data_IF_787681373595
#
_entry.id   IF_787681373595
#
_cell.length_a   1.000
_cell.length_b   1.000
_cell.length_c   1.000
_cell.angle_alpha   90.00
_cell.angle_beta   90.00
_cell.angle_gamma   90.00
#
_symmetry.space_group_name_H-M   'P 1'
#
loop_
_entity.id
_entity.type
_entity.pdbx_description
1 polymer ?
#
# COMPACT_ATOMS: atom_id res chain seq x y z
N UNK A 1 21.52 -13.77 -3.93
CA UNK A 1 21.21 -12.72 -3.84
C UNK A 1 19.61 -12.20 -3.26
N UNK A 2 19.23 -12.64 -2.57
CA UNK A 2 17.84 -11.52 -2.36
C UNK A 2 17.24 -12.57 -1.29
N UNK A 3 17.57 -13.39 -0.46
CA UNK A 3 16.80 -14.86 0.73
C UNK A 3 16.82 -13.63 1.37
N UNK A 4 17.42 -12.84 2.24
CA UNK A 4 17.32 -12.08 3.37
C UNK A 4 16.21 -10.83 3.16
N UNK A 5 16.50 -10.32 1.60
CA UNK A 5 14.94 -9.28 1.41
C UNK A 5 14.19 -9.68 1.70
N UNK A 6 13.37 -11.29 0.96
CA UNK A 6 12.46 -11.73 0.67
C UNK A 6 12.15 -12.46 2.20
N UNK A 7 12.80 -12.66 3.23
CA UNK A 7 12.78 -12.97 4.32
C UNK A 7 12.36 -11.98 5.04
N UNK A 8 12.66 -10.90 4.55
CA UNK A 8 12.01 -9.23 5.38
C UNK A 8 10.89 -9.19 4.54
N UNK A 9 10.41 -9.10 3.93
CA UNK A 9 9.20 -9.09 2.65
C UNK A 9 7.59 -9.56 3.41
N UNK A 10 8.38 -11.01 3.32
CA UNK A 10 6.94 -12.21 4.32
C UNK A 10 7.55 -11.65 5.65
N UNK A 11 8.29 -11.44 6.50
CA UNK A 11 7.90 -11.12 7.93
C UNK A 11 6.80 -9.52 7.84
N UNK A 12 7.19 -8.91 7.13
CA UNK A 12 6.60 -7.38 7.01
C UNK A 12 5.02 -7.67 6.61
N UNK A 13 4.86 -8.46 5.83
CA UNK A 13 3.70 -8.60 5.02
C UNK A 13 2.52 -9.25 6.33
N UNK A 14 2.96 -10.27 6.64
CA UNK A 14 2.87 -11.28 8.09
C UNK A 14 2.13 -10.23 8.88
N UNK A 15 3.54 -9.45 9.03
CA UNK A 15 2.81 -8.01 10.77
C UNK A 15 1.85 -7.64 10.21
N UNK A 16 2.02 -7.09 9.09
CA UNK A 16 0.94 -5.86 8.32
C UNK A 16 -0.59 -6.30 8.81
N UNK A 17 -0.61 -7.59 8.39
CA UNK A 17 -2.05 -8.72 8.17
C UNK A 17 -2.20 -8.65 9.75
N UNK A 18 -1.84 -9.11 10.64
CA UNK A 18 -1.71 -9.32 12.07
C UNK A 18 -2.39 -8.02 12.49
N UNK A 19 -1.77 -6.97 12.57
CA UNK A 19 -1.98 -5.59 12.53
C UNK A 19 -3.21 -4.81 12.24
N UNK A 20 -3.59 -5.18 11.01
CA UNK A 20 -4.95 -5.15 10.45
C UNK A 20 -5.83 -5.84 10.51
N UNK A 21 -5.65 -7.20 11.30
CA UNK A 21 -6.47 -8.13 11.93
C UNK A 21 -7.02 -7.09 13.47
N UNK A 22 -6.21 -6.67 13.59
CA UNK A 22 -6.34 -5.78 15.18
C UNK A 22 -6.96 -4.86 15.09
N UNK A 23 -6.94 -3.87 14.53
CA UNK A 23 -8.07 -2.62 13.95
C UNK A 23 -9.53 -2.68 13.95
N UNK A 24 -9.83 -2.46 14.93
CA UNK A 24 -11.27 -2.70 14.61
C UNK A 24 -11.84 -1.15 13.82
N UNK A 25 -12.85 -1.90 12.70
CA UNK A 25 -13.64 -0.97 12.11
C UNK A 25 -12.46 -0.28 10.73
N UNK A 26 -12.89 0.55 10.14
CA UNK A 26 -11.93 1.21 9.34
C UNK A 26 -11.20 1.89 9.40
N UNK A 27 -9.85 1.71 8.91
CA UNK A 27 -8.51 2.29 9.06
C UNK A 27 -8.83 3.55 8.31
N UNK A 28 -8.60 4.80 9.37
CA UNK A 28 -8.75 6.38 8.13
C UNK A 28 -7.12 6.81 7.86
N UNK A 29 -7.20 6.59 6.78
CA UNK A 29 -5.90 7.59 6.29
C UNK A 29 -5.90 8.96 6.28
N UNK A 30 -5.23 9.90 6.71
CA UNK A 30 -4.97 10.99 6.10
C UNK A 30 -4.46 11.28 4.40
N UNK A 31 -4.67 12.40 3.94
CA UNK A 31 -4.08 12.39 2.23
C UNK A 31 -2.60 12.25 2.20
N UNK A 32 -1.92 12.90 3.30
CA UNK A 32 -0.69 12.50 3.27
C UNK A 32 -0.05 10.99 2.89
N UNK A 33 -0.83 10.08 4.29
CA UNK A 33 -0.40 8.15 4.06
C UNK A 33 -1.22 7.90 2.98
N UNK A 34 -2.40 8.41 2.10
CA UNK A 34 -2.89 8.45 1.04
C UNK A 34 -1.65 8.14 -0.29
N UNK A 35 -1.38 9.29 -0.09
CA UNK A 35 -0.46 10.22 -1.18
C UNK A 35 0.98 8.98 -0.89
N UNK A 36 1.76 8.46 -0.09
CA UNK A 36 2.58 7.96 -0.04
C UNK A 36 2.40 6.35 0.11
N UNK A 37 1.29 6.18 -0.20
CA UNK A 37 0.92 4.67 -0.33
C UNK A 37 0.41 4.41 -1.80
N UNK A 38 0.20 5.70 -2.44
CA UNK A 38 -0.24 5.63 -3.82
C UNK A 38 0.78 5.63 -5.04
N UNK A 39 1.98 7.00 -4.44
CA UNK A 39 3.32 6.66 -5.22
C UNK A 39 4.05 5.72 -4.86
N UNK A 40 4.40 4.54 -4.40
CA UNK A 40 4.82 3.22 -4.05
C UNK A 40 4.41 2.65 -4.99
N UNK A 41 2.94 2.40 -4.54
CA UNK A 41 1.88 1.41 -5.47
C UNK A 41 1.95 1.64 -6.90
N UNK A 42 2.37 2.93 -7.29
CA UNK A 42 2.30 2.80 -8.74
C UNK A 42 3.86 2.45 -9.07
N UNK A 43 4.98 2.97 -8.42
CA UNK A 43 6.22 2.09 -8.72
C UNK A 43 6.20 0.80 -9.03
N UNK A 44 5.47 -0.06 -7.64
CA UNK A 44 5.68 -1.64 -7.54
C UNK A 44 4.49 -2.24 -8.79
N UNK A 45 4.22 -1.29 -8.91
CA UNK A 45 2.47 -1.86 -10.07
C UNK A 45 1.40 -3.33 -9.98
N UNK A 46 0.70 -3.15 -10.47
CA UNK A 46 -0.82 -3.99 -9.47
C UNK A 46 -0.21 -5.68 -9.10
N UNK A 47 0.27 -6.00 -9.80
CA UNK A 47 0.68 -7.37 -9.42
C UNK A 47 1.33 -7.73 -8.37
N UNK A 48 1.97 -6.95 -7.66
CA UNK A 48 3.11 -7.21 -6.34
C UNK A 48 2.01 -6.21 -5.63
N UNK A 49 1.55 -5.63 -5.97
CA UNK A 49 0.50 -4.77 -4.70
C UNK A 49 -0.27 -5.26 -4.36
N UNK A 50 -1.02 -6.42 -5.30
CA UNK A 50 -1.95 -7.50 -4.52
C UNK A 50 -1.45 -8.06 -3.41
N UNK A 51 -0.25 -8.75 -3.26
CA UNK A 51 0.73 -9.73 -2.22
C UNK A 51 0.98 -8.95 -1.08
N UNK A 52 0.97 -7.70 -0.93
CA UNK A 52 0.91 -6.42 0.36
C UNK A 52 0.14 -5.73 1.08
N UNK A 53 -0.71 -5.52 0.05
CA UNK A 53 -1.62 -4.54 0.47
C UNK A 53 -2.89 -5.00 1.06
N UNK A 54 -2.52 -3.97 2.41
CA UNK A 54 -3.30 -4.99 3.52
C UNK A 54 -4.29 -3.57 4.27
N UNK A 55 -4.04 -2.22 3.57
CA UNK A 55 -4.48 -1.11 4.24
C UNK A 55 -5.81 -1.18 3.72
N UNK A 56 -5.56 -0.77 2.36
CA UNK A 56 -6.79 -0.96 1.28
C UNK A 56 -6.46 -2.11 0.25
N UNK A 57 -7.88 -2.06 -0.79
CA UNK A 57 -8.12 -2.76 -2.03
C UNK A 57 -6.61 -1.53 -3.00
N UNK A 58 -5.68 -2.67 -3.81
CA UNK A 58 -5.07 -2.32 -4.61
C UNK A 58 -5.77 -1.20 -5.55
N UNK A 59 -6.89 -1.65 -6.16
CA UNK A 59 -7.41 -0.58 -6.81
C UNK A 59 -7.66 0.66 -6.26
N UNK A 60 -7.87 0.66 -5.38
CA UNK A 60 -8.18 1.71 -4.63
C UNK A 60 -6.93 2.99 -4.28
N UNK A 61 -5.71 1.84 -3.94
CA UNK A 61 -4.50 2.78 -3.84
C UNK A 61 -4.31 3.27 -5.19
N UNK A 62 -4.02 2.43 -6.29
CA UNK A 62 -3.85 3.13 -7.43
C UNK A 62 -4.99 4.14 -7.87
N UNK A 63 -6.28 3.99 -7.41
CA UNK A 63 -7.28 5.20 -7.54
C UNK A 63 -6.59 6.52 -6.98
N UNK A 64 -5.99 6.43 -5.61
CA UNK A 64 -5.30 7.46 -4.85
C UNK A 64 -4.35 8.33 -6.08
N UNK A 65 -3.30 7.58 -6.19
CA UNK A 65 -2.30 7.70 -7.38
C UNK A 65 -2.84 8.62 -8.62
N UNK A 66 -3.67 8.09 -9.55
CA UNK A 66 -4.88 8.88 -10.14
C UNK A 66 -5.31 10.13 -9.71
N UNK A 67 -5.74 10.02 -8.68
CA UNK A 67 -5.89 11.63 -8.16
C UNK A 67 -5.16 12.70 -8.03
N UNK A 68 -4.11 12.01 -7.29
CA UNK A 68 -2.49 13.13 -7.13
C UNK A 68 -1.67 13.54 -8.07
N UNK A 69 -1.77 12.74 -9.01
CA UNK A 69 -0.90 13.17 -10.16
C UNK A 69 -1.91 14.02 -11.05
N UNK A 70 -3.37 14.40 -11.13
CA UNK A 70 -4.35 14.90 -11.71
C UNK A 70 -4.31 16.90 -10.91
N UNK A 71 -3.99 16.86 -9.58
CA UNK A 71 -4.04 17.86 -8.79
C UNK A 71 -2.52 18.44 -8.90
N UNK A 72 -1.55 17.83 -9.12
CA UNK A 72 -0.52 18.37 -9.43
C UNK A 72 0.30 18.89 -11.05
N UNK A 73 -1.29 18.35 -11.79
CA UNK A 73 -1.09 19.11 -13.43
C UNK A 73 -1.90 20.16 -13.68
N UNK A 74 -2.44 20.57 -12.78
CA UNK A 74 -3.58 21.90 -12.58
C UNK A 74 -2.85 23.06 -11.87
#
# INVERSE_FOLDING_TARGET
MNQELLLRNEYLTAENRILRGQIKGRLLLSEGEKATLAEIAHRLGRMVLEDVAATAKPETILGWYRKLTRVVAD
#
